data_IF_462704772191
#
_entry.id   IF_462704772191
#
_cell.length_a   1.000
_cell.length_b   1.000
_cell.length_c   1.000
_cell.angle_alpha   90.00
_cell.angle_beta   90.00
_cell.angle_gamma   90.00
#
_symmetry.space_group_name_H-M   'P 1'
#
loop_
_entity.id
_entity.type
_entity.pdbx_description
1 polymer ?
#
# COMPACT_ATOMS: atom_id res chain seq x y z
N UNK A 1 20.14 4.94 27.25
CA UNK A 1 18.36 4.51 27.01
C UNK A 1 17.70 5.35 26.17
N UNK A 2 17.25 4.94 24.96
CA UNK A 2 16.16 5.87 23.97
C UNK A 2 15.12 5.70 23.92
N UNK A 3 14.71 7.35 24.78
CA UNK A 3 13.16 7.11 25.29
C UNK A 3 12.27 7.27 24.28
N UNK A 4 12.57 7.75 22.96
CA UNK A 4 12.09 7.90 21.82
C UNK A 4 11.80 6.60 20.97
N UNK A 5 12.96 5.35 21.15
CA UNK A 5 12.94 4.16 20.49
C UNK A 5 11.91 2.98 21.38
N UNK A 6 11.90 3.66 22.77
CA UNK A 6 11.09 2.78 24.19
C UNK A 6 9.50 3.29 23.36
N UNK A 7 9.60 4.94 23.03
CA UNK A 7 8.09 5.06 23.02
C UNK A 7 7.43 4.32 21.67
N UNK A 8 7.84 4.33 20.44
CA UNK A 8 8.11 4.04 19.17
C UNK A 8 7.82 2.15 19.78
N UNK A 9 8.37 1.76 20.24
CA UNK A 9 8.18 0.03 20.84
C UNK A 9 7.03 -0.34 21.33
N UNK A 10 6.68 0.68 22.22
CA UNK A 10 5.69 0.61 22.98
C UNK A 10 4.25 1.11 22.49
N UNK A 11 4.41 1.74 21.56
CA UNK A 11 3.03 1.94 20.48
C UNK A 11 3.34 0.69 19.35
N UNK A 12 2.35 -0.25 20.10
CA UNK A 12 1.69 -1.62 18.85
C UNK A 12 1.49 -0.79 17.93
N UNK A 13 1.95 -0.61 16.40
CA UNK A 13 1.78 -0.24 15.74
C UNK A 13 1.16 -0.99 14.42
N UNK A 14 0.18 -2.19 14.86
CA UNK A 14 -0.30 -3.05 14.51
C UNK A 14 0.73 -4.38 13.97
N UNK A 15 0.69 -4.99 12.89
CA UNK A 15 1.33 -6.12 12.50
C UNK A 15 1.65 -5.90 10.96
N UNK A 16 2.96 -5.63 10.79
CA UNK A 16 3.62 -5.52 9.63
C UNK A 16 3.65 -7.00 8.15
N UNK A 17 2.99 -6.28 7.26
CA UNK A 17 2.74 -7.52 6.42
C UNK A 17 3.65 -7.00 5.41
N UNK A 18 3.86 -7.53 4.14
CA UNK A 18 4.19 -7.23 3.10
C UNK A 18 4.39 -8.33 1.94
N UNK A 19 4.10 -8.01 0.96
CA UNK A 19 4.01 -9.01 -0.59
C UNK A 19 4.42 -8.37 -1.32
N UNK A 20 4.98 -9.31 -2.45
CA UNK A 20 5.68 -9.28 -3.77
C UNK A 20 4.63 -9.90 -4.71
N UNK A 21 4.16 -8.98 -5.31
CA UNK A 21 3.38 -9.50 -6.27
C UNK A 21 4.29 -9.38 -7.85
N UNK A 22 4.32 -10.75 -8.89
CA UNK A 22 4.99 -10.65 -10.53
C UNK A 22 4.09 -11.44 -10.92
N UNK A 23 2.67 -10.30 -11.92
CA UNK A 23 1.99 -10.72 -12.76
C UNK A 23 2.66 -9.99 -14.36
N UNK A 24 1.38 -10.50 -15.59
CA UNK A 24 1.69 -10.70 -16.77
C UNK A 24 0.43 -10.39 -17.33
N UNK A 25 0.29 -9.17 -18.68
CA UNK A 25 -0.99 -9.42 -19.43
C UNK A 25 -2.11 -9.01 -18.73
N UNK A 26 -3.35 -9.31 -18.81
CA UNK A 26 -4.45 -8.87 -18.20
C UNK A 26 -4.67 -9.07 -17.16
N UNK A 27 -4.26 -8.62 -16.05
CA UNK A 27 -4.68 -8.91 -14.23
C UNK A 27 -5.34 -7.80 -13.94
N UNK A 28 -5.96 -7.92 -12.77
CA UNK A 28 -6.46 -7.36 -11.25
C UNK A 28 -6.26 -7.72 -10.42
N UNK A 29 -5.95 -7.09 -8.89
CA UNK A 29 -6.21 -7.63 -7.81
C UNK A 29 -7.22 -6.58 -6.92
N UNK A 30 -7.83 -7.39 -6.16
CA UNK A 30 -8.89 -6.19 -5.06
C UNK A 30 -8.31 -6.24 -3.76
N UNK A 31 -8.36 -5.46 -3.27
CA UNK A 31 -7.31 -5.03 -1.57
C UNK A 31 -9.14 -4.52 -1.00
N UNK A 32 -9.56 -5.67 -0.17
CA UNK A 32 -10.46 -5.26 0.93
C UNK A 32 -10.05 -3.80 1.60
N UNK A 33 -10.41 -2.79 1.92
CA UNK A 33 -10.35 -1.95 3.10
C UNK A 33 -9.61 -3.01 4.78
N UNK A 34 -8.44 -2.13 5.08
CA UNK A 34 -8.23 -2.34 6.34
C UNK A 34 -7.62 -1.80 7.21
N UNK A 35 -7.86 -1.49 8.34
CA UNK A 35 -7.27 -0.83 9.38
C UNK A 35 -5.34 -0.90 9.45
N UNK A 36 -5.29 0.45 9.21
CA UNK A 36 -3.86 0.83 9.28
C UNK A 36 -3.10 1.48 7.93
N UNK A 37 -2.30 2.20 7.70
CA UNK A 37 -1.93 2.72 6.81
C UNK A 37 -0.94 1.54 5.40
N UNK A 38 -1.05 1.48 4.42
CA UNK A 38 -0.39 0.85 3.22
C UNK A 38 0.39 1.50 2.57
N UNK A 39 1.26 1.07 1.28
CA UNK A 39 1.89 1.17 0.68
C UNK A 39 2.10 0.25 -1.07
N UNK A 40 2.27 1.09 -1.78
CA UNK A 40 2.46 0.43 -3.00
C UNK A 40 3.52 0.69 -3.29
N UNK A 41 4.48 -0.04 -4.09
CA UNK A 41 5.60 0.50 -4.98
C UNK A 41 5.69 -0.60 -6.19
N UNK A 42 5.64 0.15 -7.18
CA UNK A 42 6.01 -0.28 -8.62
C UNK A 42 7.50 -0.80 -8.87
N UNK A 43 7.79 -2.11 -9.05
CA UNK A 43 9.11 -1.98 -8.94
C UNK A 43 9.76 -2.45 -10.63
N UNK A 44 8.69 -2.70 -11.47
CA UNK A 44 8.77 -2.78 -13.21
C UNK A 44 7.79 -2.86 -13.53
N UNK A 45 6.97 -1.94 -14.88
CA UNK A 45 6.23 -2.06 -15.56
C UNK A 45 5.24 -1.46 -15.27
N UNK A 46 4.63 -1.25 -15.48
CA UNK A 46 2.80 0.24 -15.16
C UNK A 46 1.42 -0.47 -14.61
N UNK A 47 0.94 0.26 -14.02
CA UNK A 47 -0.25 -0.46 -13.91
C UNK A 47 -1.11 0.99 -13.48
N UNK A 48 -2.19 0.54 -12.81
CA UNK A 48 -3.63 1.10 -12.73
C UNK A 48 -3.65 1.28 -10.84
N UNK A 49 -3.58 2.16 -10.33
CA UNK A 49 -4.66 1.99 -9.08
C UNK A 49 -5.85 2.59 -9.31
N UNK A 50 -6.77 1.74 -8.47
CA UNK A 50 -8.38 2.58 -8.77
C UNK A 50 -8.85 2.66 -7.04
N UNK A 51 -9.08 3.82 -6.50
CA UNK A 51 -9.47 3.51 -5.09
C UNK A 51 -11.10 3.18 -4.85
N UNK A 52 -11.24 2.50 -3.96
CA UNK A 52 -12.90 2.58 -4.09
C UNK A 52 -13.66 3.95 -3.26
N UNK A 53 -14.76 4.05 -4.07
CA UNK A 53 -15.22 5.19 -3.22
C UNK A 53 -14.94 6.57 -4.05
N UNK A 54 -14.87 6.48 -5.57
CA UNK A 54 -14.71 6.80 -7.00
C UNK A 54 -13.82 8.15 -7.20
N UNK A 55 -13.05 7.91 -6.12
CA UNK A 55 -11.48 8.46 -6.44
C UNK A 55 -10.60 8.95 -7.86
N UNK A 56 -9.86 9.74 -8.39
CA UNK A 56 -9.12 9.57 -9.66
C UNK A 56 -8.65 8.13 -9.32
N UNK A 57 -8.39 7.89 -11.07
CA UNK A 57 -7.63 7.05 -11.00
C UNK A 57 -6.26 7.34 -11.26
N UNK A 58 -5.28 6.45 -10.33
CA UNK A 58 -4.05 6.88 -10.58
C UNK A 58 -2.88 5.92 -11.49
N UNK A 59 -2.39 6.53 -13.09
CA UNK A 59 -1.07 5.82 -13.55
C UNK A 59 -0.49 5.52 -12.52
N UNK A 60 0.59 4.46 -12.71
CA UNK A 60 1.87 4.19 -11.58
C UNK A 60 2.52 3.69 -12.65
N UNK A 61 4.06 4.02 -12.18
CA UNK A 61 5.48 3.18 -13.21
C UNK A 61 6.20 2.77 -12.45
N UNK A 62 7.40 2.12 -12.80
CA UNK A 62 8.50 1.68 -11.92
C UNK A 62 9.14 2.94 -11.50
N UNK A 63 9.27 2.41 -9.97
CA UNK A 63 9.74 3.87 -9.47
C UNK A 63 8.60 4.65 -8.31
N UNK A 64 7.33 4.77 -9.20
CA UNK A 64 5.80 4.95 -7.98
C UNK A 64 6.08 4.46 -6.86
N UNK A 65 5.89 4.97 -5.96
CA UNK A 65 5.00 4.96 -4.61
C UNK A 65 3.76 5.37 -4.30
N UNK A 66 2.58 4.64 -3.36
CA UNK A 66 1.54 5.19 -3.12
C UNK A 66 1.25 4.79 -1.52
N UNK A 67 0.99 5.60 -1.14
CA UNK A 67 0.22 5.85 0.24
C UNK A 67 -1.05 5.25 0.34
N UNK A 68 -1.47 4.88 0.99
CA UNK A 68 -2.94 4.55 1.46
C UNK A 68 -2.80 4.69 3.27
N UNK A 69 -3.06 5.96 3.24
CA UNK A 69 -2.94 6.43 4.82
C UNK A 69 -4.06 5.65 5.99
N UNK A 70 -4.92 5.07 5.34
CA UNK A 70 -6.12 4.78 5.75
C UNK A 70 -6.71 3.57 5.62
N UNK A 71 -6.44 2.74 4.84
CA UNK A 71 -5.99 1.38 4.28
C UNK A 71 -7.65 1.38 3.15
N UNK A 72 -8.01 2.26 2.83
CA UNK A 72 -9.10 1.85 1.82
C UNK A 72 -8.80 1.07 0.86
N UNK A 73 -10.26 1.17 0.46
CA UNK A 73 -9.59 -0.85 -0.90
C UNK A 73 -9.82 0.01 -1.84
N UNK A 74 -8.65 -0.78 -2.65
CA UNK A 74 -8.90 -0.30 -4.26
C UNK A 74 -8.32 -1.74 -4.77
N UNK A 75 -8.22 -1.76 -6.22
CA UNK A 75 -7.78 -2.24 -6.85
C UNK A 75 -6.26 -1.90 -7.87
#
# INVERSE_FOLDING_TARGET
MDVVSDAIAAVRVGRAESQRMRVHGRWCTRFAPYGGAGFHVVLEGSCWLLPEGGGATVSLAAGDAVLLPHGTGHV
#
